data_IF_770526198464
#
_entry.id   IF_770526198464
#
_cell.length_a   1.000
_cell.length_b   1.000
_cell.length_c   1.000
_cell.angle_alpha   90.00
_cell.angle_beta   90.00
_cell.angle_gamma   90.00
#
_symmetry.space_group_name_H-M   'P 1'
#
loop_
_entity.id
_entity.type
_entity.pdbx_description
1 polymer ?
#
# COMPACT_ATOMS: atom_id res chain seq x y z
N UNK A 1 -26.69 5.68 -10.59
CA UNK A 1 -25.88 6.82 -9.46
C UNK A 1 -25.29 7.06 -11.24
N UNK A 2 -24.41 8.18 -11.96
CA UNK A 2 -23.62 8.73 -12.64
C UNK A 2 -22.20 8.25 -12.53
N UNK A 3 -21.81 7.27 -13.53
CA UNK A 3 -20.19 6.96 -13.70
C UNK A 3 -19.11 7.76 -12.45
N UNK A 4 -19.48 9.21 -12.58
CA UNK A 4 -18.25 10.11 -12.33
C UNK A 4 -18.81 10.14 -10.47
N UNK A 5 -19.73 10.03 -10.12
CA UNK A 5 -19.93 9.74 -8.82
C UNK A 5 -19.64 8.86 -8.26
N UNK A 6 -19.94 7.32 -8.88
CA UNK A 6 -19.45 5.94 -7.92
C UNK A 6 -17.68 6.47 -8.32
N UNK A 7 -16.97 6.72 -9.33
CA UNK A 7 -15.90 7.23 -9.51
C UNK A 7 -14.88 7.93 -8.12
N UNK A 8 -15.83 8.89 -7.60
CA UNK A 8 -15.33 9.68 -6.68
C UNK A 8 -15.40 8.76 -5.48
N UNK A 9 -16.73 8.50 -5.42
CA UNK A 9 -16.62 7.63 -4.17
C UNK A 9 -16.55 6.47 -4.17
N UNK A 10 -15.77 5.49 -4.69
CA UNK A 10 -15.00 4.33 -4.84
C UNK A 10 -13.16 5.52 -4.22
N UNK A 11 -13.07 6.41 -4.87
CA UNK A 11 -11.76 6.93 -4.57
C UNK A 11 -11.74 7.34 -2.95
N UNK A 12 -12.73 7.93 -3.16
CA UNK A 12 -12.99 8.49 -1.38
C UNK A 12 -13.07 7.20 -0.25
N UNK A 13 -13.72 6.73 -0.61
CA UNK A 13 -13.28 5.43 0.24
C UNK A 13 -11.96 4.54 0.75
N UNK A 14 -11.27 4.31 -0.88
CA UNK A 14 -10.43 3.81 -1.14
C UNK A 14 -8.74 4.55 -0.29
N UNK A 15 -8.90 6.27 -0.48
CA UNK A 15 -8.09 7.25 0.00
C UNK A 15 -8.33 6.78 1.98
N UNK A 16 -9.65 7.00 2.62
CA UNK A 16 -9.86 6.79 3.73
C UNK A 16 -9.46 5.98 4.65
N UNK A 17 -9.58 4.47 3.65
CA UNK A 17 -9.20 3.24 4.46
C UNK A 17 -7.58 3.23 4.18
N UNK A 18 -7.01 3.74 3.10
CA UNK A 18 -5.78 3.64 3.33
C UNK A 18 -4.99 4.70 4.48
N UNK A 19 -5.66 5.87 4.50
CA UNK A 19 -5.01 6.92 5.70
C UNK A 19 -5.58 6.00 7.18
N UNK A 20 -6.42 5.49 7.29
CA UNK A 20 -6.64 4.81 8.05
C UNK A 20 -6.17 3.57 8.78
N UNK A 21 -5.53 2.39 7.44
CA UNK A 21 -4.93 1.89 7.37
C UNK A 21 -2.99 2.23 7.65
N UNK A 22 -2.73 3.10 7.59
CA UNK A 22 -1.47 4.28 8.13
C UNK A 22 -1.43 4.82 9.62
N UNK A 23 -2.92 5.43 10.03
CA UNK A 23 -2.72 6.00 11.27
C UNK A 23 -3.05 4.78 12.09
N UNK A 24 -3.79 4.21 12.36
CA UNK A 24 -4.96 3.52 12.67
C UNK A 24 -4.90 1.87 12.77
N UNK A 25 -3.66 0.72 12.13
CA UNK A 25 -4.01 0.00 11.45
C UNK A 25 -4.52 -1.27 12.08
N UNK A 26 -4.92 -1.51 13.33
CA UNK A 26 -5.40 -2.25 14.21
C UNK A 26 -6.79 -2.37 13.80
N UNK A 27 -7.22 -1.27 14.05
CA UNK A 27 -9.01 -1.00 13.93
C UNK A 27 -9.65 -0.92 12.92
N UNK A 28 -8.69 -0.10 11.84
CA UNK A 28 -8.72 -0.38 10.26
C UNK A 28 -9.65 -1.77 9.59
N UNK A 29 -7.87 -2.41 10.33
CA UNK A 29 -7.84 -3.80 9.79
C UNK A 29 -9.21 -4.63 9.97
N UNK A 30 -9.78 -4.83 11.12
CA UNK A 30 -10.96 -4.83 12.05
C UNK A 30 -12.18 -4.79 10.99
N UNK A 31 -12.37 -3.09 10.75
CA UNK A 31 -13.77 -2.98 9.94
C UNK A 31 -13.26 -3.30 8.60
N UNK A 32 -12.04 -3.83 7.86
CA UNK A 32 -11.99 -3.88 6.63
C UNK A 32 -12.65 -5.37 5.94
N UNK A 33 -11.71 -6.26 7.06
CA UNK A 33 -11.82 -7.30 7.41
C UNK A 33 -13.78 -8.09 7.59
N UNK A 34 -14.27 -6.93 8.10
CA UNK A 34 -15.99 -7.47 8.35
C UNK A 34 -16.62 -6.91 7.17
N UNK A 35 -16.14 -6.09 5.98
CA UNK A 35 -16.68 -5.51 4.72
C UNK A 35 -15.55 -5.61 3.57
N UNK A 36 -16.07 -7.19 2.63
CA UNK A 36 -15.43 -7.88 1.96
C UNK A 36 -15.07 -6.90 0.53
N UNK A 37 -16.13 -6.05 0.36
CA UNK A 37 -15.86 -4.90 -0.35
C UNK A 37 -14.33 -3.63 -0.19
N UNK A 38 -13.66 -3.41 1.00
CA UNK A 38 -13.15 -3.00 1.11
C UNK A 38 -11.46 -3.93 1.66
N UNK A 39 -11.19 -5.20 1.08
CA UNK A 39 -10.94 -6.02 1.34
C UNK A 39 -9.79 -5.55 0.31
N UNK A 40 -10.02 -5.42 -1.21
CA UNK A 40 -9.22 -4.69 -2.39
C UNK A 40 -7.93 -3.48 -1.67
N UNK A 41 -8.28 -2.88 -0.69
CA UNK A 41 -7.68 -1.62 -0.36
C UNK A 41 -6.22 -2.57 0.59
N UNK A 42 -6.40 -3.28 0.95
CA UNK A 42 -5.27 -3.85 2.04
C UNK A 42 -4.34 -4.19 0.77
N UNK A 43 -4.46 -4.90 -0.53
CA UNK A 43 -3.61 -4.82 -1.50
C UNK A 43 -2.85 -3.78 -1.94
N UNK A 44 -3.85 -2.27 -1.80
CA UNK A 44 -3.18 -1.30 -2.32
C UNK A 44 -1.49 -0.94 -2.24
N UNK A 45 -0.70 -1.81 -1.10
CA UNK A 45 0.43 -1.44 -0.67
C UNK A 45 1.45 -2.07 -2.59
N UNK A 46 0.87 -3.33 -2.64
CA UNK A 46 1.61 -3.99 -3.78
C UNK A 46 1.36 -3.41 -4.99
N UNK A 47 0.26 -2.39 -5.22
CA UNK A 47 0.20 -1.72 -6.56
C UNK A 47 1.25 -0.81 -6.45
N UNK A 48 1.71 -0.17 -5.40
CA UNK A 48 2.65 0.67 -5.04
C UNK A 48 4.35 -0.17 -5.15
N UNK A 49 4.20 -1.21 -4.48
CA UNK A 49 5.68 -1.96 -4.91
C UNK A 49 5.65 -2.38 -6.41
N UNK A 50 4.49 -2.26 -6.94
CA UNK A 50 5.28 -2.67 -8.56
C UNK A 50 4.77 -1.32 -9.19
N UNK A 51 4.60 -0.37 -8.95
CA UNK A 51 4.73 0.86 -9.50
C UNK A 51 6.36 1.38 -8.94
N UNK A 52 6.90 1.70 -7.84
CA UNK A 52 7.94 1.69 -7.37
C UNK A 52 8.95 0.74 -8.36
N UNK A 53 8.77 -0.51 -8.63
CA UNK A 53 8.98 -1.25 -8.94
C UNK A 53 9.99 -1.28 -10.53
N UNK A 54 8.87 -0.02 -11.58
CA UNK A 54 8.57 0.34 -12.93
C UNK A 54 9.47 1.39 -12.42
N UNK A 55 9.17 2.69 -11.42
CA UNK A 55 9.61 3.59 -11.58
C UNK A 55 11.43 3.46 -11.28
N UNK A 56 11.59 2.79 -10.67
CA UNK A 56 12.70 1.97 -10.22
C UNK A 56 13.73 1.76 -11.75
N UNK A 57 13.16 1.31 -12.31
CA UNK A 57 13.60 0.37 -13.53
C UNK A 57 13.74 1.56 -14.50
N UNK A 58 12.80 2.12 -15.08
CA UNK A 58 12.84 3.51 -16.10
C UNK A 58 13.83 4.76 -15.27
N UNK A 59 14.20 4.90 -13.67
CA UNK A 59 14.79 5.59 -13.30
C UNK A 59 16.20 5.37 -13.63
N UNK A 60 16.31 4.19 -12.94
CA UNK A 60 17.83 3.50 -13.81
C UNK A 60 17.81 3.61 -14.90
N UNK A 61 16.90 3.66 -16.00
CA UNK A 61 17.48 3.93 -17.23
C UNK A 61 17.59 5.27 -18.15
N UNK A 62 16.98 6.01 -17.19
CA UNK A 62 16.79 7.77 -17.48
C UNK A 62 17.67 8.54 -16.89
N UNK A 63 18.34 8.00 -15.54
CA UNK A 63 19.30 8.74 -14.44
C UNK A 63 20.44 8.71 -15.36
N UNK A 64 21.28 8.79 -16.26
CA UNK A 64 22.42 8.79 -16.46
C UNK A 64 23.74 9.68 -15.42
N UNK A 65 22.88 9.94 -14.14
CA UNK A 65 23.82 10.71 -12.97
C UNK A 65 24.73 9.58 -12.48
N UNK A 66 26.07 10.43 -12.80
CA UNK A 66 27.36 9.65 -12.43
C UNK A 66 27.87 10.45 -10.69
N UNK A 67 28.29 9.12 -10.02
CA UNK A 67 28.66 9.94 -8.79
C UNK A 67 27.74 9.54 -7.42
N UNK A 68 28.38 10.68 -6.48
CA UNK A 68 27.57 10.79 -5.04
C UNK A 68 26.00 10.93 -5.10
N UNK A 69 25.61 11.91 -6.09
CA UNK A 69 23.61 11.87 -6.31
C UNK A 69 23.19 10.81 -6.78
N UNK A 70 23.16 9.86 -7.48
CA UNK A 70 23.03 8.75 -7.47
C UNK A 70 22.87 7.72 -6.50
N UNK A 71 23.99 7.78 -5.60
CA UNK A 71 24.05 6.71 -4.27
C UNK A 71 23.16 7.18 -3.46
N UNK A 72 22.62 8.76 -3.06
CA UNK A 72 22.09 9.31 -2.65
C UNK A 72 20.24 9.04 -2.68
N UNK A 73 19.99 9.18 -4.53
CA UNK A 73 18.50 8.73 -5.09
C UNK A 73 18.24 7.26 -4.37
N UNK A 74 19.48 6.59 -4.82
CA UNK A 74 19.21 4.86 -4.53
C UNK A 74 19.16 4.98 -3.49
N UNK A 75 19.77 5.48 -2.18
CA UNK A 75 19.76 5.21 -1.06
C UNK A 75 18.24 5.68 -0.83
N UNK A 76 17.17 6.84 -0.81
CA UNK A 76 16.25 7.26 -0.84
C UNK A 76 15.09 6.20 -1.00
N UNK A 77 15.19 5.80 -2.88
CA UNK A 77 14.41 4.53 -3.06
C UNK A 77 14.29 2.87 -2.35
N UNK A 78 15.73 2.89 -2.37
CA UNK A 78 15.66 1.18 -1.24
C UNK A 78 15.22 1.74 -0.09
N UNK A 79 15.04 2.72 0.75
CA UNK A 79 14.63 2.72 2.28
C UNK A 79 13.44 3.03 1.48
N UNK A 80 12.61 3.70 0.68
CA UNK A 80 11.14 3.71 0.65
C UNK A 80 11.08 2.81 0.33
N UNK A 81 11.71 1.71 -0.59
CA UNK A 81 11.12 0.38 -0.56
C UNK A 81 10.85 -0.39 0.24
N UNK A 82 12.26 -0.48 1.25
CA UNK A 82 12.06 -1.25 2.58
C UNK A 82 10.75 -0.72 3.04
N UNK A 83 10.44 0.10 3.67
CA UNK A 83 9.19 1.12 4.37
C UNK A 83 7.97 0.06 4.02
N UNK A 84 7.66 0.03 2.61
CA UNK A 84 6.12 0.02 1.88
C UNK A 84 6.62 -2.13 2.22
N UNK A 85 7.56 -2.34 1.80
CA UNK A 85 7.47 -4.22 2.47
C UNK A 85 7.22 -4.04 3.71
N UNK A 86 7.85 -3.35 4.85
CA UNK A 86 7.65 -4.25 5.75
C UNK A 86 5.92 -3.33 6.53
N UNK A 87 5.26 -2.13 5.81
CA UNK A 87 3.94 -2.01 5.86
C UNK A 87 3.31 -3.04 5.06
N UNK A 88 3.35 -3.55 4.54
CA UNK A 88 2.81 -4.83 3.87
C UNK A 88 2.95 -5.65 4.62
N UNK A 89 3.65 -6.02 5.10
CA UNK A 89 4.07 -7.23 5.91
C UNK A 89 3.41 -7.11 7.11
N UNK A 90 3.70 -5.96 7.90
CA UNK A 90 2.44 -5.70 8.60
C UNK A 90 0.49 -6.34 8.72
N UNK A 91 0.79 -5.63 7.22
CA UNK A 91 -1.04 -5.47 7.24
C UNK A 91 -1.59 -6.81 6.67
N UNK A 92 -0.53 -7.95 6.43
CA UNK A 92 -0.68 -8.67 6.15
C UNK A 92 -0.91 -9.76 7.00
N UNK A 93 0.25 -9.81 7.97
CA UNK A 93 0.25 -10.37 9.63
C UNK A 93 -0.96 -10.16 10.32
N UNK A 94 -1.68 -8.89 10.24
CA UNK A 94 -2.64 -8.57 10.95
C UNK A 94 -4.06 -9.15 10.28
N UNK A 95 -4.10 -8.81 8.75
CA UNK A 95 -5.11 -9.41 8.37
C UNK A 95 -5.53 -11.07 8.66
N UNK A 96 -4.15 -12.08 8.07
CA UNK A 96 -4.31 -13.27 9.36
C UNK A 96 -4.78 -13.63 10.63
N UNK A 97 -3.80 -12.81 11.20
CA UNK A 97 -4.31 -12.71 12.62
C UNK A 97 -6.32 -12.87 13.18
N UNK A 98 -6.21 -11.82 12.28
CA UNK A 98 -8.08 -11.56 12.28
C UNK A 98 -8.82 -12.47 11.61
N UNK A 99 -8.46 -13.05 10.59
CA UNK A 99 -9.11 -14.48 10.19
C UNK A 99 -8.73 -15.73 10.97
N UNK A 100 -7.76 -15.79 11.09
CA UNK A 100 -7.68 -17.06 12.26
C UNK A 100 -8.58 -16.88 13.31
N UNK A 101 -8.81 -15.81 13.92
CA UNK A 101 -9.97 -15.44 15.05
C UNK A 101 -11.17 -15.73 14.76
N UNK A 102 -11.59 -15.23 13.37
CA UNK A 102 -12.69 -15.16 13.15
C UNK A 102 -13.22 -16.29 12.72
N UNK A 103 -12.70 -17.54 11.89
CA UNK A 103 -12.42 -19.07 11.67
C UNK A 103 -12.81 -19.53 12.88
N UNK A 104 -11.71 -19.28 14.27
CA UNK A 104 -11.73 -20.33 15.71
C UNK A 104 -13.23 -20.14 16.23
N UNK A 105 -14.50 -18.53 15.58
CA UNK A 105 -15.68 -18.68 16.11
C UNK A 105 -16.76 -19.40 15.61
#
# INVERSE_FOLDING_TARGET
>A
MKKRTFLIFVAYIWTKTLLGLTFHPFRTIREVTRRPVLLPVIFSPFIGLFVFFILGRVGAFLINVYGLRREFISIILSTALISILLWQALLIYLLISFLLVLWKK
#
